data_IF_746975382832
#
_entry.id   IF_746975382832
#
_cell.length_a   1.000
_cell.length_b   1.000
_cell.length_c   1.000
_cell.angle_alpha   90.00
_cell.angle_beta   90.00
_cell.angle_gamma   90.00
#
_symmetry.space_group_name_H-M   'P 1'
#
loop_
_entity.id
_entity.type
_entity.pdbx_description
1 polymer ?
#
# COMPACT_ATOMS: atom_id res chain seq x y z
N UNK A 1 -10.54 -0.27 -12.49
CA UNK A 1 -10.41 0.85 -11.86
C UNK A 1 -10.92 0.49 -10.46
N UNK A 2 -11.02 -1.07 -9.91
CA UNK A 2 -11.33 -1.19 -8.29
C UNK A 2 -10.38 -2.22 -8.04
N UNK A 3 -10.02 -2.87 -8.38
CA UNK A 3 -8.38 -4.04 -9.02
C UNK A 3 -7.27 -3.56 -7.75
N UNK A 4 -6.55 -2.28 -8.54
CA UNK A 4 -5.26 -2.08 -8.31
C UNK A 4 -5.32 -1.09 -6.48
N UNK A 5 -6.53 -0.83 -5.99
CA UNK A 5 -6.79 -0.29 -4.78
C UNK A 5 -6.36 -1.52 -3.58
N UNK A 6 -7.38 -2.83 -4.03
CA UNK A 6 -7.42 -4.04 -2.94
C UNK A 6 -6.08 -4.72 -3.08
N UNK A 7 -5.31 -4.37 -4.60
CA UNK A 7 -3.56 -4.78 -4.00
C UNK A 7 -2.68 -4.37 -2.81
N UNK A 8 -3.08 -3.61 -2.95
CA UNK A 8 -2.52 -2.81 -1.76
C UNK A 8 -2.35 -3.31 -0.23
N UNK A 9 -3.84 -3.78 0.20
CA UNK A 9 -3.94 -4.77 1.13
C UNK A 9 -3.15 -5.95 1.23
N UNK A 10 -2.49 -6.64 0.81
CA UNK A 10 -1.79 -7.81 0.98
C UNK A 10 -0.75 -7.20 1.64
N UNK A 11 -0.36 -6.36 0.95
CA UNK A 11 1.46 -5.87 1.45
C UNK A 11 1.82 -4.98 2.38
N UNK A 12 0.42 -3.95 3.08
CA UNK A 12 0.67 -3.43 3.95
C UNK A 12 -0.66 -2.37 4.67
N UNK A 13 -2.07 -2.83 3.91
CA UNK A 13 -3.16 -3.02 3.85
C UNK A 13 -4.05 -3.31 5.26
N UNK A 14 -3.43 -4.09 5.73
CA UNK A 14 -4.33 -4.49 7.21
C UNK A 14 -2.87 -5.24 8.28
N UNK A 15 -3.95 -5.74 9.13
CA UNK A 15 -2.37 -6.08 10.40
C UNK A 15 -2.10 -6.99 10.02
N UNK A 16 -2.01 -8.30 9.41
CA UNK A 16 -1.86 -9.68 9.13
C UNK A 16 -1.18 -9.41 7.39
N UNK A 17 -1.06 -7.98 7.39
CA UNK A 17 -0.42 -8.08 6.11
C UNK A 17 1.23 -8.20 5.54
N UNK A 18 1.70 -8.65 4.71
CA UNK A 18 3.25 -9.21 4.88
C UNK A 18 4.69 -8.36 5.16
N UNK A 19 4.10 -6.78 4.71
CA UNK A 19 5.02 -5.93 5.60
C UNK A 19 4.94 -5.88 6.87
N UNK A 20 3.88 -6.15 7.64
CA UNK A 20 3.78 -5.80 9.01
C UNK A 20 4.31 -7.16 9.76
N UNK A 21 3.80 -8.34 9.31
CA UNK A 21 4.30 -9.99 9.42
C UNK A 21 5.86 -9.63 9.90
N UNK A 22 6.30 -9.09 8.64
CA UNK A 22 8.28 -8.94 8.66
C UNK A 22 8.61 -7.76 9.38
N UNK A 23 8.36 -7.01 8.95
CA UNK A 23 8.93 -5.36 10.21
C UNK A 23 8.69 -6.06 11.59
N UNK A 24 7.10 -6.37 11.99
CA UNK A 24 6.84 -5.69 13.32
C UNK A 24 6.93 -7.38 13.91
N UNK A 25 6.13 -8.21 13.46
CA UNK A 25 5.75 -9.74 14.53
C UNK A 25 7.46 -10.42 14.28
N UNK A 26 7.84 -10.32 13.05
CA UNK A 26 9.27 -11.09 12.75
C UNK A 26 10.54 -11.10 13.09
N UNK A 27 10.64 -9.61 12.79
CA UNK A 27 11.81 -8.27 13.22
C UNK A 27 11.80 -7.54 14.18
N UNK A 28 10.22 -7.13 14.87
CA UNK A 28 10.48 -6.38 16.21
C UNK A 28 10.76 -4.83 15.88
N UNK A 29 11.27 -4.38 14.46
CA UNK A 29 12.12 -3.12 14.09
C UNK A 29 10.72 -1.63 13.90
N UNK A 30 9.58 -2.79 13.80
CA UNK A 30 8.49 -1.37 13.55
C UNK A 30 7.29 -1.58 14.50
N UNK A 31 6.74 -0.70 15.08
CA UNK A 31 5.28 -0.90 15.31
C UNK A 31 3.85 -1.07 14.62
N UNK A 32 4.18 -1.03 13.18
CA UNK A 32 3.35 -1.16 12.46
C UNK A 32 3.47 -0.46 11.17
N UNK A 33 3.47 -1.14 9.62
CA UNK A 33 3.62 -0.44 8.64
C UNK A 33 2.05 -0.35 7.69
N UNK A 34 1.73 0.57 6.86
CA UNK A 34 0.68 0.57 6.14
C UNK A 34 0.89 1.28 4.92
N UNK A 35 0.05 0.38 3.81
CA UNK A 35 0.33 1.03 2.35
C UNK A 35 -1.08 1.57 2.10
N UNK A 36 -1.54 2.26 1.22
CA UNK A 36 -2.63 2.49 0.82
C UNK A 36 -2.29 3.35 -0.70
N UNK A 37 -3.53 2.62 -1.33
CA UNK A 37 -3.85 3.65 -2.88
C UNK A 37 -4.63 4.95 -2.88
N UNK A 38 -4.27 6.23 -2.48
CA UNK A 38 -4.85 7.22 -2.51
C UNK A 38 -6.06 7.54 -3.95
N UNK A 39 -7.64 7.61 -3.36
CA UNK A 39 -8.00 7.77 -5.07
C UNK A 39 -8.08 9.12 -5.36
N UNK A 40 -8.02 9.59 -6.90
CA UNK A 40 -8.02 10.71 -7.48
C UNK A 40 -7.91 10.64 -8.35
N UNK A 41 -8.38 11.45 -9.40
CA UNK A 41 -8.69 11.45 -11.10
C UNK A 41 -7.80 11.30 -11.80
N UNK A 42 -6.72 12.08 -11.09
CA UNK A 42 -5.22 11.92 -11.95
C UNK A 42 -4.23 10.30 -11.59
N UNK A 43 -3.12 10.70 -11.32
CA UNK A 43 -1.99 9.97 -11.30
C UNK A 43 -2.82 9.42 -9.62
N UNK A 44 -2.35 8.27 -9.37
CA UNK A 44 -2.69 7.37 -8.31
C UNK A 44 -1.01 6.84 -7.62
N UNK A 45 -1.14 7.65 -6.47
CA UNK A 45 0.02 7.30 -5.80
C UNK A 45 0.27 6.35 -4.98
N UNK A 46 0.53 4.95 -5.34
CA UNK A 46 0.96 4.28 -4.04
C UNK A 46 1.85 4.74 -2.79
N UNK A 47 1.69 4.85 -1.89
CA UNK A 47 2.46 4.81 -1.00
C UNK A 47 2.62 4.21 0.39
N UNK A 48 3.24 3.70 0.91
CA UNK A 48 3.97 2.86 1.97
C UNK A 48 4.69 3.42 2.49
N UNK A 49 4.21 3.29 4.14
CA UNK A 49 4.80 4.19 5.29
C UNK A 49 4.98 3.23 6.69
N UNK A 50 6.60 3.25 7.01
CA UNK A 50 6.97 1.91 7.92
C UNK A 50 7.87 3.37 8.92
N UNK A 51 7.48 3.75 10.18
CA UNK A 51 8.29 4.14 11.63
C UNK A 51 8.81 2.91 11.39
N UNK A 52 10.16 2.64 11.67
CA UNK A 52 11.19 1.82 12.12
C UNK A 52 12.18 2.47 12.96
N UNK A 53 12.87 1.75 13.75
CA UNK A 53 14.16 2.05 14.41
C UNK A 53 15.01 2.30 13.52
N UNK A 54 16.07 3.81 14.01
CA UNK A 54 16.58 4.22 13.36
C UNK A 54 18.28 3.70 13.20
N UNK A 55 18.86 2.57 14.13
CA UNK A 55 19.83 1.60 12.94
C UNK A 55 19.02 0.42 12.60
N UNK A 56 17.81 0.61 12.30
CA UNK A 56 17.12 -0.74 11.61
C UNK A 56 16.88 -0.20 10.04
N UNK A 57 16.78 1.11 9.91
CA UNK A 57 16.17 1.60 8.47
C UNK A 57 17.13 1.05 7.04
N UNK A 58 18.43 0.54 7.43
CA UNK A 58 18.48 0.02 5.99
C UNK A 58 18.00 -1.11 5.49
N UNK A 59 18.32 -1.96 7.05
CA UNK A 59 17.53 -3.32 6.80
C UNK A 59 16.00 -3.40 6.28
N UNK A 60 15.61 -2.47 6.94
CA UNK A 60 14.36 -2.09 6.89
C UNK A 60 13.60 -2.10 5.35
N UNK A 61 14.46 -1.11 4.73
CA UNK A 61 14.57 -0.63 3.46
C UNK A 61 14.75 -2.13 2.29
N UNK A 62 15.70 -2.76 2.84
CA UNK A 62 16.01 -4.34 2.27
C UNK A 62 14.63 -5.36 2.31
N UNK A 63 14.29 -5.41 3.16
CA UNK A 63 13.19 -6.49 3.45
C UNK A 63 11.68 -5.68 2.98
N UNK A 64 11.60 -4.18 2.54
CA UNK A 64 10.22 -3.78 2.13
C UNK A 64 10.34 -4.39 0.81
N UNK A 65 11.60 -3.96 -0.09
CA UNK A 65 12.38 -4.42 -1.31
C UNK A 65 11.88 -6.06 -1.90
N UNK A 66 12.42 -6.39 -1.04
CA UNK A 66 12.13 -7.96 -1.06
C UNK A 66 10.94 -8.29 -1.04
N UNK A 67 9.82 -8.52 -0.17
CA UNK A 67 8.53 -8.45 -0.28
C UNK A 67 7.39 -7.94 -1.43
N UNK A 68 7.97 -6.87 -1.87
CA UNK A 68 7.63 -6.48 -2.65
C UNK A 68 7.90 -7.14 -4.35
N UNK A 69 9.01 -7.69 -4.36
CA UNK A 69 9.53 -8.52 -5.42
C UNK A 69 9.12 -9.79 -5.32
N UNK A 70 8.90 -10.28 -4.25
CA UNK A 70 8.87 -12.02 -3.75
C UNK A 70 7.11 -11.89 -4.05
N UNK A 71 7.06 -11.13 -4.45
CA UNK A 71 5.20 -10.85 -4.27
C UNK A 71 4.77 -11.21 -5.93
N UNK A 72 5.76 -10.36 -6.55
CA UNK A 72 5.72 -10.20 -7.99
C UNK A 72 6.15 -11.71 -8.42
N UNK A 73 6.73 -12.46 -8.38
CA UNK A 73 8.01 -13.33 -8.70
C UNK A 73 7.65 -15.01 -7.47
N UNK A 74 8.65 -14.75 -6.48
CA UNK A 74 8.54 -16.12 -6.21
C UNK A 74 7.46 -16.75 -4.88
N UNK A 75 6.74 -15.39 -4.57
CA UNK A 75 5.70 -15.14 -3.23
C UNK A 75 4.50 -14.43 -3.83
N UNK A 76 3.90 -15.18 -4.70
CA UNK A 76 2.79 -14.37 -5.43
C UNK A 76 1.56 -14.46 -4.40
N UNK A 77 0.37 -13.27 -4.50
CA UNK A 77 -0.77 -12.99 -3.48
C UNK A 77 -0.91 -14.50 -3.55
N UNK A 78 -1.73 -15.20 -2.65
CA UNK A 78 -2.55 -16.09 -2.40
C UNK A 78 -4.14 -16.09 -2.48
N UNK A 79 -4.46 -17.49 -2.66
CA UNK A 79 -5.93 -17.66 -2.48
C UNK A 79 -6.72 -17.36 -1.45
N UNK A 80 -5.66 -17.43 -0.36
CA UNK A 80 -6.67 -17.12 1.15
C UNK A 80 -6.19 -15.56 1.32
N UNK A 81 -5.27 -14.85 0.44
CA UNK A 81 -5.14 -13.60 0.91
C UNK A 81 -6.17 -12.96 0.07
N UNK A 82 -6.24 -13.55 -1.02
CA UNK A 82 -7.31 -12.59 -1.83
C UNK A 82 -8.74 -13.06 -0.79
N UNK A 83 -9.13 -14.26 -0.75
CA UNK A 83 -10.39 -14.50 0.46
C UNK A 83 -10.66 -13.48 1.52
N UNK A 84 -9.75 -13.11 2.35
CA UNK A 84 -9.81 -13.05 3.44
C UNK A 84 -10.08 -11.44 3.23
N UNK A 85 -9.50 -10.77 2.07
CA UNK A 85 -9.55 -9.38 2.25
C UNK A 85 -11.43 -9.16 1.41
N UNK A 86 -11.74 -10.37 0.39
CA UNK A 86 -13.06 -10.05 -0.37
C UNK A 86 -13.99 -10.35 0.80
N UNK A 87 -13.76 -11.33 1.60
CA UNK A 87 -14.76 -11.57 2.50
C UNK A 87 -14.94 -10.22 3.47
N UNK A 88 -13.57 -9.60 3.84
CA UNK A 88 -13.42 -8.69 4.77
C UNK A 88 -14.28 -7.36 4.18
N UNK A 89 -14.03 -6.94 3.04
CA UNK A 89 -14.54 -5.90 2.56
C UNK A 89 -16.06 -6.23 2.17
N UNK A 90 -16.62 -7.56 1.63
CA UNK A 90 -18.01 -8.19 1.85
C UNK A 90 -18.76 -7.90 2.67
N UNK A 91 -18.37 -7.91 3.77
CA UNK A 91 -18.52 -8.17 5.53
C UNK A 91 -19.09 -6.05 5.99
N UNK A 92 -18.07 -5.57 5.33
CA UNK A 92 -17.66 -4.26 5.83
C UNK A 92 -18.96 -3.49 4.85
N UNK A 93 -19.01 -3.86 3.55
CA UNK A 93 -20.62 -3.09 3.26
C UNK A 93 -22.05 -2.97 4.19
N UNK A 94 -22.32 -3.77 5.11
CA UNK A 94 -23.68 -3.60 6.03
C UNK A 94 -23.52 -2.37 6.43
N UNK A 95 -22.28 -2.19 6.86
CA UNK A 95 -22.15 -1.41 8.16
C UNK A 95 -21.57 0.37 7.13
N UNK A 96 -21.12 0.41 5.97
CA UNK A 96 -20.61 1.77 5.36
C UNK A 96 -21.55 2.44 5.18
N UNK A 97 -22.78 2.23 4.90
CA UNK A 97 -23.78 3.24 4.80
C UNK A 97 -24.85 3.57 5.47
N UNK A 98 -24.57 3.59 6.92
CA UNK A 98 -25.43 3.61 7.97
C UNK A 98 -25.47 5.14 8.10
N UNK A 99 -24.71 5.89 7.92
CA UNK A 99 -25.39 7.52 8.27
C UNK A 99 -25.36 8.10 7.40
N UNK A 100 -26.04 9.45 7.07
CA UNK A 100 -26.44 9.85 5.82
C UNK A 100 -24.89 11.24 5.80
N UNK A 101 -23.87 10.94 6.43
CA UNK A 101 -22.58 11.77 5.84
C UNK A 101 -21.99 10.69 4.92
N UNK A 102 -21.89 9.15 5.21
CA UNK A 102 -21.27 7.84 4.70
C UNK A 102 -22.31 7.79 3.32
N UNK A 103 -23.44 7.82 3.16
CA UNK A 103 -24.16 7.93 2.40
C UNK A 103 -23.85 9.46 1.15
N UNK A 104 -23.92 10.51 1.70
CA UNK A 104 -23.61 11.39 0.79
C UNK A 104 -22.31 11.53 -0.07
N UNK A 105 -21.01 10.90 0.91
CA UNK A 105 -20.01 10.86 0.53
C UNK A 105 -19.52 10.01 -0.53
N UNK A 106 -20.48 8.91 -0.54
CA UNK A 106 -20.65 7.51 -1.62
C UNK A 106 -21.21 8.41 -3.18
N UNK A 107 -22.30 9.29 -2.96
CA UNK A 107 -22.75 10.18 -3.77
C UNK A 107 -21.78 10.91 -4.58
N UNK A 108 -21.22 11.30 -3.67
CA UNK A 108 -20.30 12.79 -3.93
C UNK A 108 -18.69 11.67 -4.91
N UNK A 109 -18.54 10.40 -4.16
CA UNK A 109 -17.61 9.82 -5.07
C UNK A 109 -18.11 9.43 -6.20
N UNK A 110 -19.53 8.76 -6.38
CA UNK A 110 -20.06 8.67 -7.92
C UNK A 110 -19.79 9.44 -8.84
N UNK A 111 -20.15 11.21 -8.02
CA UNK A 111 -19.94 12.02 -9.03
C UNK A 111 -18.87 12.35 -9.54
N UNK A 112 -17.64 12.34 -8.28
CA UNK A 112 -16.46 12.70 -8.67
C UNK A 112 -15.20 11.81 -9.41
N UNK A 113 -15.63 10.80 -9.25
CA UNK A 113 -15.14 9.61 -10.49
C UNK A 113 -15.57 9.02 -11.19
N UNK A 114 -17.57 9.43 -11.64
CA UNK A 114 -17.86 8.96 -13.00
C UNK A 114 -18.26 8.15 -13.08
N UNK A 115 -18.96 7.63 -11.38
CA UNK A 115 -19.05 5.64 -11.06
C UNK A 115 -21.12 5.59 -11.98
N UNK A 116 -20.95 4.50 -12.18
CA UNK A 116 -22.26 4.78 -12.44
C UNK A 116 -23.40 4.40 -11.33
N UNK A 117 -24.54 5.25 -11.44
CA UNK A 117 -25.73 5.86 -10.68
C UNK A 117 -25.59 4.25 -9.61
N UNK A 118 -25.51 3.22 -10.33
CA UNK A 118 -25.80 1.83 -9.35
C UNK A 118 -24.86 1.06 -9.05
N UNK A 119 -23.43 1.99 -8.64
CA UNK A 119 -22.34 1.69 -8.45
C UNK A 119 -22.03 1.05 -7.00
N UNK A 120 -23.22 1.44 -5.87
CA UNK A 120 -22.95 1.05 -4.94
C UNK A 120 -23.85 -0.18 -4.96
N UNK A 121 -24.73 -0.33 -5.36
CA UNK A 121 -25.50 -1.40 -5.51
C UNK A 121 -24.77 -2.70 -6.00
N UNK A 122 -24.62 -2.51 -7.11
CA UNK A 122 -23.20 -3.47 -8.12
C UNK A 122 -22.19 -4.05 -6.58
N UNK A 123 -21.45 -3.29 -6.11
CA UNK A 123 -20.73 -2.97 -5.20
C UNK A 123 -20.07 -4.39 -4.47
N UNK A 124 -21.20 -5.48 -4.73
CA UNK A 124 -20.73 -6.52 -3.38
C UNK A 124 -20.30 -7.26 -4.71
N UNK A 125 -21.59 -7.06 -5.79
CA UNK A 125 -20.68 -8.39 -6.76
C UNK A 125 -19.83 -8.39 -7.58
N UNK A 126 -18.83 -7.00 -7.93
CA UNK A 126 -18.00 -6.60 -8.29
C UNK A 126 -16.75 -7.51 -7.14
N UNK A 127 -16.96 -6.84 -5.72
CA UNK A 127 -16.08 -7.26 -4.81
C UNK A 127 -16.02 -9.19 -5.06
N UNK A 128 -16.99 -10.09 -5.26
CA UNK A 128 -17.39 -11.09 -5.19
C UNK A 128 -16.68 -11.85 -6.78
N UNK A 129 -16.38 -11.12 -7.60
CA UNK A 129 -16.38 -11.47 -8.77
C UNK A 129 -14.43 -11.18 -9.14
N UNK A 130 -14.05 -10.53 -7.73
CA UNK A 130 -12.42 -10.85 -8.27
C UNK A 130 -11.90 -12.24 -8.11
N UNK A 131 -10.89 -12.28 -9.19
CA UNK A 131 -10.47 -13.51 -9.11
C UNK A 131 -9.15 -13.43 -8.56
N UNK A 132 -7.84 -14.21 -8.54
CA UNK A 132 -6.89 -14.44 -7.83
C UNK A 132 -6.19 -14.36 -9.11
N UNK A 133 -6.10 -14.65 -10.45
CA UNK A 133 -5.62 -13.85 -11.47
C UNK A 133 -5.62 -12.84 -11.41
N UNK A 134 -7.07 -12.13 -11.29
CA UNK A 134 -7.03 -10.58 -11.42
C UNK A 134 -6.42 -9.75 -10.63
N UNK A 135 -6.49 -10.63 -9.30
CA UNK A 135 -5.71 -9.50 -8.47
C UNK A 135 -4.15 -9.61 -7.99
N UNK A 136 -3.58 -10.90 -8.95
CA UNK A 136 -2.17 -10.94 -9.35
C UNK A 136 -1.95 -9.67 -10.72
N UNK A 137 -2.34 -9.65 -11.37
CA UNK A 137 -1.78 -9.23 -12.61
C UNK A 137 -2.04 -7.34 -12.32
N UNK A 138 -3.41 -7.47 -11.73
CA UNK A 138 -3.65 -6.22 -10.87
C UNK A 138 -1.99 -5.48 -9.94
N UNK A 139 -1.78 -6.50 -9.16
CA UNK A 139 -0.53 -6.38 -8.73
C UNK A 139 1.01 -5.86 -9.69
N UNK A 140 1.40 -6.99 -10.68
CA UNK A 140 2.20 -6.68 -11.47
C UNK A 140 2.52 -5.28 -12.40
N UNK A 141 0.72 -4.85 -12.15
CA UNK A 141 0.83 -3.54 -12.81
C UNK A 141 1.32 -2.64 -12.27
N UNK A 142 0.67 -2.41 -10.58
CA UNK A 142 0.67 -1.35 -10.06
C UNK A 142 2.06 -1.13 -9.42
N UNK A 143 2.57 -2.59 -8.84
CA UNK A 143 3.85 -2.51 -8.55
C UNK A 143 4.88 -2.56 -9.18
N UNK A 144 6.20 -1.54 -8.84
CA UNK A 144 7.51 -1.45 -9.95
C UNK A 144 8.43 -1.39 -8.51
N UNK A 145 8.53 -2.45 -8.18
CA UNK A 145 9.87 -2.54 -6.97
C UNK A 145 11.69 -1.66 -7.46
N UNK A 146 11.51 -1.30 -8.52
CA UNK A 146 12.59 -0.89 -9.30
C UNK A 146 12.69 0.63 -9.67
N UNK A 147 11.20 1.41 -9.22
CA UNK A 147 11.41 2.52 -9.91
C UNK A 147 10.56 2.78 -8.60
N UNK A 148 10.80 2.71 -7.29
CA UNK A 148 10.24 3.31 -6.16
C UNK A 148 11.29 4.80 -5.59
N UNK A 149 10.13 5.53 -5.03
CA UNK A 149 10.51 7.20 -4.69
C UNK A 149 10.49 6.76 -3.08
N UNK A 150 12.08 7.00 -2.78
CA UNK A 150 12.32 6.31 -1.03
C UNK A 150 12.06 7.51 -0.34
N UNK A 151 11.26 8.02 0.34
CA UNK A 151 11.22 9.25 1.63
C UNK A 151 11.45 8.88 3.14
N UNK A 152 12.57 9.29 3.37
CA UNK A 152 13.55 8.36 4.48
C UNK A 152 13.45 9.43 5.38
N UNK A 153 12.92 9.63 6.55
CA UNK A 153 13.31 11.02 7.90
C UNK A 153 13.41 10.35 9.09
N UNK A 154 15.10 11.06 9.51
CA UNK A 154 15.38 10.54 10.10
C UNK A 154 16.53 11.53 10.83
N UNK A 155 17.55 10.85 11.93
CA UNK A 155 18.81 11.40 12.21
C UNK A 155 19.90 11.28 10.69
N UNK A 156 19.97 11.90 9.99
CA UNK A 156 21.36 12.35 8.86
C UNK A 156 22.38 11.98 9.40
N UNK A 157 22.93 12.26 10.41
CA UNK A 157 23.90 11.99 10.32
C UNK A 157 24.55 10.27 10.58
N UNK A 158 23.40 9.46 11.46
CA UNK A 158 23.51 8.37 11.48
C UNK A 158 22.97 7.25 9.87
N UNK A 159 22.26 7.54 9.40
CA UNK A 159 21.29 7.45 8.27
C UNK A 159 22.13 7.48 7.13
N UNK A 160 22.56 8.71 6.71
CA UNK A 160 22.60 9.08 5.13
C UNK A 160 23.59 8.07 4.85
N UNK A 161 24.64 7.95 5.25
CA UNK A 161 26.35 7.14 4.95
C UNK A 161 25.69 5.43 4.45
N UNK A 162 24.83 4.64 5.31
CA UNK A 162 24.32 3.11 5.14
C UNK A 162 23.28 3.47 3.99
N UNK A 163 22.56 4.39 3.78
CA UNK A 163 21.43 4.59 2.69
C UNK A 163 22.00 4.49 1.37
N UNK A 164 22.97 5.30 1.30
CA UNK A 164 23.60 5.91 -0.21
C UNK A 164 24.44 4.48 -0.35
N UNK A 165 24.79 3.48 0.39
CA UNK A 165 25.75 2.07 0.43
C UNK A 165 24.33 1.65 -0.26
N UNK A 166 23.35 1.22 -0.37
CA UNK A 166 22.30 0.74 -0.42
C UNK A 166 22.05 0.33 -2.47
N UNK A 167 22.53 1.56 -2.91
CA UNK A 167 23.11 2.16 -4.19
C UNK A 167 21.28 1.57 -5.25
N UNK A 168 20.62 2.25 -4.29
CA UNK A 168 19.03 2.19 -4.79
C UNK A 168 18.61 3.69 -5.67
N UNK A 169 19.75 4.07 -5.73
CA UNK A 169 19.51 5.66 -6.67
C UNK A 169 19.88 6.77 -5.92
N UNK A 170 19.82 7.70 -6.74
CA UNK A 170 20.49 9.22 -6.37
C UNK A 170 19.96 9.74 -4.67
N UNK A 171 20.41 9.95 -4.04
CA UNK A 171 20.02 10.17 -2.70
C UNK A 171 20.43 12.00 -2.23
N UNK A 172 19.36 12.72 -2.11
CA UNK A 172 19.13 14.04 -1.96
C UNK A 172 18.76 14.33 -0.33
N UNK A 173 19.65 14.99 0.47
CA UNK A 173 19.18 15.17 1.81
C UNK A 173 18.47 16.66 1.67
N UNK A 174 17.40 16.79 2.35
CA UNK A 174 16.26 18.18 2.32
C UNK A 174 16.51 18.41 3.48
N UNK A 175 16.10 19.79 3.86
CA UNK A 175 16.09 20.14 5.16
C UNK A 175 13.94 20.10 5.55
N UNK A 176 13.82 20.32 6.65
CA UNK A 176 11.60 20.45 7.08
C UNK A 176 11.37 21.45 6.05
N UNK A 177 11.94 22.17 5.04
CA UNK A 177 10.75 23.01 4.54
C UNK A 177 11.09 22.02 2.98
N UNK A 178 12.21 21.39 2.73
CA UNK A 178 12.38 20.99 1.61
C UNK A 178 13.17 21.58 0.40
N UNK A 179 13.84 21.90 1.11
CA UNK A 179 15.27 22.74 0.47
C UNK A 179 16.54 21.35 0.66
N UNK A 180 17.32 21.75 -0.43
CA UNK A 180 18.32 21.06 -0.71
C UNK A 180 19.22 21.16 0.00
N UNK A 181 19.83 20.46 1.07
CA UNK A 181 21.21 20.60 1.70
C UNK A 181 22.17 20.06 1.32
N UNK A 182 23.20 20.99 1.16
CA UNK A 182 24.36 21.01 0.05
C UNK A 182 25.75 19.71 1.26
#
# INVERSE_FOLDING_TARGET
FFLPMRVALPVGGTFTSRINMNLREDKHWSYGARSSLTETRGQRPWLLSAPVQTDKTVESIREIRRELVDLLAAKPITADEVDKIRNRDVRALSGQYETNAAVSSAIGDIVRFGRPDDYVRTLQSLLQAQTDAGVRQAAAQAFRPDSLTWVIVGDLSKIEAPIRELGLGRVQGLDADGNVLR
#
